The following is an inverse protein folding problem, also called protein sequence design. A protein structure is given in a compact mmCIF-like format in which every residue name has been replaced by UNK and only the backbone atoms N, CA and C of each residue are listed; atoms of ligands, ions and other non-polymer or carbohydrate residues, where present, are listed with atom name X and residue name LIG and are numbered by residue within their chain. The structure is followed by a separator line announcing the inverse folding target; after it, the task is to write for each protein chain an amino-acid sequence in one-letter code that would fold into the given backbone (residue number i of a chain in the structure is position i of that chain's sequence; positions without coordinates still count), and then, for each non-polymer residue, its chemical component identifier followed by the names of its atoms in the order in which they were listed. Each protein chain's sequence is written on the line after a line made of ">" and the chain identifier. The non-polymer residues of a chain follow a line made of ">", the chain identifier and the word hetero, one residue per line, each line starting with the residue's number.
data_IF_447155475856
#
_entry.id   IF_447155475856
#
_cell.length_a   1.000
_cell.length_b   1.000
_cell.length_c   1.000
_cell.angle_alpha   90.00
_cell.angle_beta   90.00
_cell.angle_gamma   90.00
#
_symmetry.space_group_name_H-M   'P 1'
#
loop_
_entity.id
_entity.type
_entity.pdbx_description
1 polymer ?
#
# COMPACT_ATOMS: atom_id res chain seq x y z
N UNK A 1 -6.70 -26.94 11.36
CA UNK A 1 -6.11 -25.00 11.90
C UNK A 1 -5.64 -24.72 10.61
N UNK A 2 -5.72 -23.86 9.81
CA UNK A 2 -5.55 -23.42 8.56
C UNK A 2 -4.03 -23.42 8.38
N UNK A 3 -2.92 -23.94 7.60
CA UNK A 3 -1.71 -23.94 8.04
C UNK A 3 -1.32 -22.51 7.44
N UNK A 4 -0.99 -22.15 8.49
CA UNK A 4 -0.05 -20.13 8.25
C UNK A 4 1.04 -20.47 7.25
N UNK A 5 1.87 -21.75 7.61
CA UNK A 5 2.54 -21.72 6.62
C UNK A 5 2.44 -21.43 4.63
N UNK A 6 0.68 -22.12 4.58
CA UNK A 6 0.56 -22.19 3.49
C UNK A 6 0.46 -20.88 2.66
N UNK A 7 -0.25 -20.47 4.03
CA UNK A 7 -0.55 -18.30 3.94
C UNK A 7 0.43 -17.50 3.08
N UNK A 8 2.16 -17.70 3.88
CA UNK A 8 2.79 -17.22 3.52
C UNK A 8 4.03 -17.38 2.94
N UNK A 9 4.47 -18.75 2.52
CA UNK A 9 5.46 -19.16 1.84
C UNK A 9 4.76 -19.48 0.27
N UNK A 10 5.60 -18.47 -0.54
CA UNK A 10 5.24 -18.32 -2.02
C UNK A 10 5.83 -19.30 -2.89
N UNK A 11 6.83 -20.71 -2.04
CA UNK A 11 6.91 -21.87 -3.14
C UNK A 11 6.70 -22.84 -2.16
N UNK A 12 5.53 -22.87 -1.23
CA UNK A 12 5.39 -23.90 -1.13
C UNK A 12 4.04 -24.74 -2.57
N UNK A 13 4.25 -25.98 -2.45
CA UNK A 13 3.75 -26.55 -3.43
C UNK A 13 1.72 -26.86 -2.95
N UNK A 14 1.57 -26.51 -3.71
CA UNK A 14 -0.44 -26.72 -3.98
C UNK A 14 -0.91 -27.38 -4.14
N UNK A 15 -1.36 -28.83 -3.11
CA UNK A 15 -1.79 -30.19 -4.19
C UNK A 15 -3.56 -30.43 -3.92
N UNK A 16 -3.76 -30.09 -2.56
CA UNK A 16 -5.24 -29.98 -2.28
C UNK A 16 -5.77 -28.83 -2.25
N UNK A 17 -7.30 -28.91 -2.36
CA UNK A 17 -8.06 -27.64 -2.31
C UNK A 17 -7.90 -27.12 -0.87
N UNK A 18 -7.93 -27.93 0.54
CA UNK A 18 -7.56 -27.32 1.45
C UNK A 18 -5.89 -26.01 1.54
N UNK A 19 -4.94 -26.53 0.71
CA UNK A 19 -3.99 -25.59 0.66
C UNK A 19 -4.37 -24.70 -0.55
N UNK A 20 -5.03 -25.35 -1.29
CA UNK A 20 -5.01 -23.90 -2.28
C UNK A 20 -6.19 -22.84 -1.75
N UNK A 21 -7.32 -23.17 -0.63
CA UNK A 21 -7.93 -22.04 0.41
C UNK A 21 -7.19 -21.31 1.08
N UNK A 22 -6.08 -22.45 1.91
CA UNK A 22 -5.02 -21.35 2.74
C UNK A 22 -4.01 -20.39 1.96
N UNK A 23 -3.47 -20.81 0.73
CA UNK A 23 -2.67 -19.91 0.21
C UNK A 23 -3.11 -18.74 -0.34
N UNK A 24 -4.75 -18.67 -0.78
CA UNK A 24 -5.51 -17.93 -1.74
C UNK A 24 -5.87 -16.62 -0.35
N UNK A 25 -6.12 -17.01 0.55
CA UNK A 25 -5.89 -16.45 2.01
C UNK A 25 -4.76 -15.83 2.22
N UNK A 26 -3.63 -16.42 1.94
CA UNK A 26 -2.39 -14.98 2.06
C UNK A 26 -2.83 -13.92 1.15
N UNK A 27 -3.38 -14.05 0.33
CA UNK A 27 -4.07 -12.28 -0.28
C UNK A 27 -4.94 -11.56 0.75
N UNK A 28 -5.52 -11.97 1.80
CA UNK A 28 -6.23 -11.10 2.17
C UNK A 28 -5.37 -10.80 3.51
N UNK A 29 -4.13 -11.41 3.95
CA UNK A 29 -3.40 -10.75 4.78
C UNK A 29 -2.55 -9.59 4.01
N UNK A 30 -2.09 -10.02 3.18
CA UNK A 30 -1.24 -8.71 1.95
C UNK A 30 -2.29 -7.24 1.97
N UNK A 31 -3.91 -8.02 1.82
CA UNK A 31 -4.80 -6.62 1.96
C UNK A 31 -4.74 -5.80 3.26
N UNK A 32 -4.83 -6.80 4.37
CA UNK A 32 -4.61 -6.39 6.04
C UNK A 32 -3.30 -5.85 6.17
N UNK A 33 -2.88 -6.27 5.74
CA UNK A 33 -1.14 -5.76 6.49
C UNK A 33 -1.32 -3.74 5.25
N UNK A 34 -1.65 -4.09 4.40
CA UNK A 34 -1.92 -2.40 3.63
C UNK A 34 -2.74 -1.56 3.98
N UNK A 35 -3.95 -2.41 4.60
CA UNK A 35 -4.92 -1.45 5.78
C UNK A 35 -4.21 -0.68 6.72
N UNK A 36 -3.89 -1.66 7.26
CA UNK A 36 -2.85 -1.28 8.74
C UNK A 36 -1.93 -0.10 8.62
N UNK A 37 -0.92 -0.99 7.48
CA UNK A 37 -0.11 0.46 6.95
C UNK A 37 -0.43 1.87 6.86
N UNK A 38 -1.66 1.83 5.76
CA UNK A 38 -2.49 3.29 5.90
C UNK A 38 -2.59 3.92 6.94
N UNK A 39 -3.55 2.98 7.75
CA UNK A 39 -3.79 3.42 9.21
C UNK A 39 -2.96 4.26 9.82
N UNK A 40 -1.77 3.60 9.98
CA UNK A 40 -0.33 4.46 10.54
C UNK A 40 0.16 5.44 9.70
N UNK A 41 -0.13 5.38 8.27
CA UNK A 41 0.55 6.29 7.55
C UNK A 41 -0.09 7.99 8.09
N UNK A 42 -1.67 7.84 8.00
CA UNK A 42 -2.56 8.70 8.01
C UNK A 42 -2.50 8.77 9.77
N UNK A 43 -2.61 8.06 10.76
CA UNK A 43 -2.65 9.00 12.02
C UNK A 43 -0.74 9.60 12.23
N UNK A 44 0.31 9.16 11.40
CA UNK A 44 1.32 10.18 11.50
C UNK A 44 1.07 11.27 10.99
N UNK A 45 0.83 11.43 9.70
CA UNK A 45 0.25 12.31 9.10
C UNK A 45 -0.47 13.60 9.72
N UNK A 46 -1.75 13.53 10.41
CA UNK A 46 -2.58 13.64 11.05
C UNK A 46 -1.79 14.23 12.66
N UNK A 47 -0.86 13.52 13.53
CA UNK A 47 -0.25 13.85 14.70
C UNK A 47 1.14 14.68 14.26
N UNK A 48 1.01 14.75 13.25
CA UNK A 48 2.39 15.64 12.85
C UNK A 48 1.44 16.95 11.90
N UNK A 49 0.64 16.99 11.68
CA UNK A 49 -0.28 17.74 10.50
C UNK A 49 0.47 19.35 10.74
N UNK A 50 1.08 19.77 11.66
CA UNK A 50 1.51 21.28 11.82
C UNK A 50 2.96 21.40 11.39
N UNK A 51 3.70 20.16 11.42
CA UNK A 51 4.78 20.50 10.69
C UNK A 51 5.13 20.03 9.46
N UNK A 52 4.51 18.90 9.40
CA UNK A 52 4.01 18.61 7.92
C UNK A 52 3.93 19.75 7.15
N UNK A 53 2.56 20.43 7.22
CA UNK A 53 2.37 21.72 6.54
C UNK A 53 3.10 22.65 6.22
N UNK A 54 4.19 22.92 7.86
CA UNK A 54 5.44 23.71 7.63
C UNK A 54 6.23 23.28 6.64
N UNK A 55 6.54 22.27 6.56
CA UNK A 55 7.90 21.70 5.60
C UNK A 55 6.95 21.71 3.90
N UNK A 56 6.19 21.27 3.93
CA UNK A 56 5.35 21.93 2.78
C UNK A 56 5.62 22.74 2.39
N UNK A 57 5.17 24.00 2.99
CA UNK A 57 5.18 25.60 2.91
C UNK A 57 7.19 26.05 2.34
N UNK A 58 7.59 25.30 3.09
CA UNK A 58 9.28 25.66 2.63
C UNK A 58 9.55 24.95 1.47
N UNK A 59 9.04 24.10 1.06
CA UNK A 59 9.83 23.65 0.63
C UNK A 59 9.20 23.70 -1.07
N UNK A 60 8.01 24.77 -1.18
CA UNK A 60 7.30 25.10 -2.11
C UNK A 60 7.93 26.30 -2.16
N UNK A 61 8.52 27.28 -1.21
CA UNK A 61 9.13 28.44 -1.54
C UNK A 61 10.32 28.08 -2.08
N UNK A 62 10.98 27.30 -1.36
CA UNK A 62 12.57 26.53 -2.28
C UNK A 62 12.66 26.04 -3.78
N UNK A 63 11.57 25.48 -3.86
CA UNK A 63 11.20 25.48 -5.44
C UNK A 63 10.87 26.49 -6.36
N UNK A 64 10.12 27.61 -6.20
CA UNK A 64 9.62 28.73 -6.97
C UNK A 64 9.90 29.68 -6.45
N UNK A 65 10.90 30.00 -5.40
CA UNK A 65 11.44 31.33 -4.83
C UNK A 65 10.12 31.74 -4.02
N UNK A 66 10.60 32.48 -2.98
CA UNK A 66 9.83 33.69 -2.20
C UNK A 66 9.43 34.71 -2.55
N UNK A 67 8.45 34.82 -2.63
CA UNK A 67 7.22 36.21 -3.44
C UNK A 67 6.79 36.25 -4.83
N UNK A 68 7.30 34.96 -5.56
CA UNK A 68 6.80 34.59 -6.76
C UNK A 68 5.39 34.50 -6.98
N UNK A 69 4.75 34.91 -7.86
CA UNK A 69 2.99 34.50 -8.02
C UNK A 69 2.68 32.69 -7.86
N UNK A 70 3.63 32.21 -8.17
CA UNK A 70 3.46 30.86 -8.54
C UNK A 70 3.31 30.34 -7.37
N UNK A 71 4.54 30.95 -6.37
CA UNK A 71 4.37 30.17 -4.84
C UNK A 71 3.74 30.95 -3.90
N UNK A 72 2.99 32.08 -4.26
CA UNK A 72 2.28 32.44 -3.76
C UNK A 72 0.58 31.96 -4.15
N UNK A 73 0.32 31.92 -5.12
CA UNK A 73 -0.63 30.64 -5.34
C UNK A 73 -0.52 29.19 -5.11
N UNK A 74 0.63 28.55 -4.72
CA UNK A 74 0.40 27.17 -3.98
C UNK A 74 0.52 27.45 -2.80
N UNK A 75 0.76 28.34 -1.96
CA UNK A 75 0.99 28.11 -0.33
C UNK A 75 -0.24 28.90 -0.39
N UNK A 76 -1.40 29.65 -1.10
CA UNK A 76 -2.49 29.46 -0.58
C UNK A 76 -3.51 28.73 -0.97
N UNK A 77 -2.84 27.53 -1.31
CA UNK A 77 -3.71 25.90 -1.47
C UNK A 77 -3.33 25.15 -0.84
N UNK A 78 -2.04 25.16 0.04
CA UNK A 78 -1.51 24.52 1.12
C UNK A 78 -2.13 25.01 2.49
N UNK A 79 -3.53 24.54 2.91
CA UNK A 79 -4.36 24.86 4.02
C UNK A 79 -4.35 23.35 4.55
N UNK A 80 -4.52 24.26 5.82
CA UNK A 80 -4.76 22.58 6.65
C UNK A 80 -5.68 21.55 6.30
N UNK A 81 -6.58 21.76 5.78
CA UNK A 81 -7.77 21.03 4.89
C UNK A 81 -7.27 20.38 4.17
N UNK A 82 -6.57 20.36 3.44
CA UNK A 82 -5.64 19.93 2.18
C UNK A 82 -4.76 18.74 3.08
N UNK A 83 -4.35 19.03 4.40
CA UNK A 83 -4.03 17.60 5.30
C UNK A 83 -5.07 16.92 5.58
N UNK A 84 -5.97 17.11 5.93
CA UNK A 84 -7.43 16.70 6.53
C UNK A 84 -7.97 15.78 5.31
N UNK A 85 -8.05 16.16 3.92
CA UNK A 85 -8.40 15.45 2.81
C UNK A 85 -7.35 14.74 2.61
N UNK A 86 -6.42 14.89 2.53
CA UNK A 86 -5.20 13.70 2.51
C UNK A 86 -5.65 12.20 3.11
N UNK A 87 -5.64 12.58 4.92
CA UNK A 87 -5.62 11.58 6.04
C UNK A 87 -7.02 10.91 5.15
N UNK A 88 -8.10 11.71 4.81
CA UNK A 88 -9.81 11.35 4.68
C UNK A 88 -9.60 10.18 3.40
N UNK A 89 -8.79 10.46 2.43
CA UNK A 89 -8.52 9.51 1.69
C UNK A 89 -7.61 8.16 2.11
N UNK A 90 -6.85 8.54 2.40
CA UNK A 90 -5.96 7.47 2.92
C UNK A 90 -6.82 6.27 3.88
N UNK A 91 -7.64 6.91 4.51
CA UNK A 91 -8.29 6.28 5.70
C UNK A 91 -9.54 5.47 4.79
N UNK A 92 -10.03 5.85 3.76
CA UNK A 92 -11.30 5.39 2.61
C UNK A 92 -9.98 4.04 1.90
N UNK A 93 -9.33 4.57 2.07
CA UNK A 93 -8.38 3.46 1.30
C UNK A 93 -8.20 2.30 1.64
N UNK A 94 -7.50 2.85 3.44
CA UNK A 94 -7.94 1.49 4.14
C UNK A 94 -8.46 0.74 4.91
N UNK A 95 -9.91 1.04 4.77
CA UNK A 95 -11.18 0.69 4.58
C UNK A 95 -11.37 0.11 3.68
N UNK A 96 -10.91 0.54 1.99
CA UNK A 96 -11.36 -0.51 0.68
C UNK A 96 -9.88 -1.48 1.42
N UNK A 97 -9.14 -1.53 1.50
CA UNK A 97 -8.05 -2.74 1.34
C UNK A 97 -8.89 -3.69 3.10
N UNK A 98 -9.03 -3.52 4.13
CA UNK A 98 -9.49 -3.70 4.84
C UNK A 98 -11.06 -4.69 4.27
N UNK A 99 -11.97 -4.20 3.14
CA UNK A 99 -13.01 -4.70 2.93
C UNK A 99 -12.67 -5.49 2.15
N UNK A 100 -11.77 -5.82 0.90
CA UNK A 100 -11.37 -6.50 0.19
C UNK A 100 -10.89 -7.37 0.95
N UNK A 101 -9.76 -7.38 1.67
CA UNK A 101 -9.33 -8.40 2.65
C UNK A 101 -9.99 -9.44 3.26
N UNK A 102 -11.47 -8.94 3.66
CA UNK A 102 -12.66 -9.61 4.22
C UNK A 102 -12.96 -10.47 3.30
N UNK A 103 -13.28 -10.14 2.16
CA UNK A 103 -13.95 -10.83 0.83
C UNK A 103 -12.91 -11.74 0.61
N UNK A 104 -11.73 -11.60 0.26
CA UNK A 104 -11.13 -12.43 -0.21
C UNK A 104 -10.75 -13.57 1.13
N UNK A 105 -10.98 -13.13 2.08
CA UNK A 105 -10.80 -14.32 3.28
C UNK A 105 -11.72 -15.49 2.92
N UNK A 106 -13.30 -14.66 3.29
CA UNK A 106 -14.28 -15.10 3.03
C UNK A 106 -14.38 -16.08 1.77
N UNK A 107 -13.89 -15.77 0.83
CA UNK A 107 -14.22 -16.22 -0.70
C UNK A 107 -12.73 -15.59 -1.61
N UNK A 108 -11.75 -16.50 -1.72
CA UNK A 108 -10.68 -16.25 -2.39
C UNK A 108 -11.03 -16.27 -3.65
N UNK A 109 -10.77 -15.00 -4.10
CA UNK A 109 -11.05 -14.80 -6.11
C UNK A 109 -9.15 -14.53 -6.32
N UNK A 110 -9.04 -14.59 -7.48
CA UNK A 110 -7.93 -14.68 -8.65
C UNK A 110 -7.41 -12.90 -8.62
N UNK A 111 -9.00 -12.19 -8.74
CA UNK A 111 -9.01 -11.11 -9.16
C UNK A 111 -8.37 -10.06 -8.25
N UNK A 112 -8.90 -10.09 -6.65
CA UNK A 112 -8.49 -9.36 -5.70
C UNK A 112 -6.30 -9.29 -5.39
N UNK A 113 -6.12 -10.11 -5.47
CA UNK A 113 -4.78 -10.40 -5.13
C UNK A 113 -3.80 -10.10 -6.53
N UNK A 114 -4.64 -10.10 -7.66
CA UNK A 114 -3.83 -9.31 -8.79
C UNK A 114 -3.94 -8.30 -8.97
N UNK A 115 -5.02 -7.32 -8.62
CA UNK A 115 -5.24 -6.11 -8.52
C UNK A 115 -3.70 -5.43 -7.28
N UNK A 116 -4.15 -5.59 -6.71
CA UNK A 116 -4.38 -5.32 -5.35
C UNK A 116 -2.23 -5.65 -5.26
N UNK A 117 -1.85 -6.72 -6.09
CA UNK A 117 0.04 -7.41 -6.52
C UNK A 117 0.19 -6.59 -6.46
N UNK A 118 -0.71 -6.28 -8.12
CA UNK A 118 -0.14 -4.83 -9.42
C UNK A 118 0.16 -3.72 -8.52
N UNK A 119 -0.77 -3.03 -8.18
CA UNK A 119 -1.07 -1.91 -7.45
C UNK A 119 0.29 -1.97 -6.61
N UNK A 120 0.41 -2.77 -5.65
CA UNK A 120 1.60 -2.67 -4.90
C UNK A 120 3.13 -2.81 -5.45
N UNK A 121 2.64 -3.94 -6.24
CA UNK A 121 4.19 -3.69 -7.47
C UNK A 121 4.26 -2.28 -7.98
N UNK A 122 3.27 -1.52 -8.51
CA UNK A 122 3.51 -0.14 -8.97
C UNK A 122 4.06 0.68 -7.86
N UNK A 123 3.50 0.94 -6.59
CA UNK A 123 3.65 1.73 -5.86
C UNK A 123 5.39 1.28 -5.31
N UNK A 124 5.99 0.16 -5.08
CA UNK A 124 7.12 0.28 -5.16
C UNK A 124 8.26 0.52 -6.50
N UNK A 125 7.77 0.02 -7.43
CA UNK A 125 8.63 0.81 -9.31
C UNK A 125 8.20 2.52 -8.68
N UNK A 126 7.05 3.34 -8.59
CA UNK A 126 7.01 4.67 -8.46
C UNK A 126 8.05 4.98 -7.04
N UNK A 127 8.35 4.80 -6.25
CA UNK A 127 8.78 4.83 -4.90
C UNK A 127 10.75 4.40 -5.71
N UNK A 128 10.85 3.75 -5.82
CA UNK A 128 12.35 3.05 -6.17
C UNK A 128 12.68 4.60 -7.63
N UNK A 129 11.67 4.37 -8.53
CA UNK A 129 12.02 5.44 -9.36
C UNK A 129 12.06 6.97 -8.92
N UNK A 130 11.25 7.59 -7.93
CA UNK A 130 11.73 8.82 -7.11
C UNK A 130 12.73 8.70 -6.70
N UNK A 131 13.13 7.91 -6.04
CA UNK A 131 14.58 8.02 -5.34
C UNK A 131 15.48 7.85 -6.37
N UNK A 132 15.55 7.22 -7.51
CA UNK A 132 16.78 7.06 -8.55
C UNK A 132 16.74 8.87 -9.39
N UNK A 133 15.68 9.01 -9.34
CA UNK A 133 15.42 10.43 -10.27
C UNK A 133 15.95 12.10 -9.43
N UNK A 134 16.19 11.36 -8.28
CA UNK A 134 16.79 12.62 -7.32
C UNK A 134 15.69 14.09 -7.42
N UNK A 135 14.72 14.25 -6.66
CA UNK A 135 14.20 15.02 -7.16
C UNK A 135 14.22 16.27 -6.06
N UNK A 136 14.35 17.46 -6.48
CA UNK A 136 15.02 18.51 -5.22
C UNK A 136 13.48 19.16 -4.64
N UNK A 137 12.27 18.78 -4.47
CA UNK A 137 11.62 18.56 -3.83
C UNK A 137 11.06 17.75 -3.09
N UNK A 138 11.67 16.56 -3.21
CA UNK A 138 12.01 15.00 -2.13
C UNK A 138 13.04 15.52 -1.53
N UNK A 139 14.09 16.15 -1.49
CA UNK A 139 15.20 16.29 -1.47
C UNK A 139 14.29 17.09 0.17
N UNK A 140 14.05 18.50 -0.07
CA UNK A 140 13.55 19.02 1.40
C UNK A 140 12.04 18.55 2.16
N UNK A 141 11.52 17.63 1.59
CA UNK A 141 11.09 16.65 2.28
C UNK A 141 11.40 15.44 2.86
N UNK A 142 12.92 15.61 3.58
CA UNK A 142 13.12 14.53 3.50
C UNK A 142 12.41 13.70 4.67
N UNK A 143 11.99 12.32 4.33
CA UNK A 143 11.47 11.15 4.68
C UNK A 143 12.35 10.29 5.78
N UNK A 144 12.38 10.26 6.52
CA UNK A 144 13.76 9.41 7.69
C UNK A 144 13.91 8.19 7.01
N UNK A 145 15.42 7.61 6.70
CA UNK A 145 15.52 6.70 5.59
C UNK A 145 15.19 5.21 6.18
N UNK A 146 14.98 4.97 7.64
CA UNK A 146 13.94 3.74 8.35
C UNK A 146 12.49 3.93 8.14
N UNK A 147 12.13 5.06 7.88
CA UNK A 147 10.75 4.77 7.50
C UNK A 147 10.11 4.09 6.12
N UNK A 148 11.53 4.66 5.18
CA UNK A 148 11.43 4.74 3.76
C UNK A 148 11.40 3.27 3.62
N UNK A 149 12.36 2.56 4.65
CA UNK A 149 12.86 1.25 4.62
C UNK A 149 11.63 -0.03 5.11
N UNK A 150 10.91 0.78 5.86
CA UNK A 150 9.87 0.02 6.73
C UNK A 150 8.82 -0.11 5.30
N UNK A 151 8.41 1.03 4.99
CA UNK A 151 7.44 1.67 4.17
C UNK A 151 8.18 -0.10 2.91
N UNK A 152 8.90 0.35 1.99
CA UNK A 152 9.61 -0.93 0.98
C UNK A 152 9.56 -1.96 1.75
N UNK A 153 9.79 -2.17 2.46
CA UNK A 153 9.49 -4.09 3.31
C UNK A 153 7.70 -4.07 3.07
N UNK A 154 7.05 -3.19 4.01
CA UNK A 154 5.49 -3.75 3.74
C UNK A 154 5.07 -3.71 2.30
N UNK A 155 5.28 -3.11 1.79
CA UNK A 155 5.64 -3.22 -0.13
C UNK A 155 5.88 -4.61 -0.39
N UNK A 156 6.49 -4.71 -0.29
CA UNK A 156 7.49 -6.15 -0.69
C UNK A 156 6.48 -7.23 -0.13
N UNK A 157 6.92 -7.10 1.01
CA UNK A 157 5.81 -8.49 1.85
C UNK A 157 4.35 -8.85 1.50
N UNK A 158 3.71 -7.16 1.06
CA UNK A 158 2.50 -7.51 0.41
C UNK A 158 2.11 -7.88 -1.13
N UNK A 159 3.50 -7.70 -1.87
CA UNK A 159 3.39 -8.34 -3.19
C UNK A 159 3.53 -10.23 -2.74
N UNK A 160 4.24 -10.34 -2.15
CA UNK A 160 4.90 -11.73 -2.11
C UNK A 160 3.23 -12.18 -1.58
N UNK A 161 2.92 -11.66 -0.40
CA UNK A 161 1.48 -12.15 -0.08
C UNK A 161 0.24 -12.47 -1.05
N UNK A 162 0.46 -11.41 -2.28
CA UNK A 162 -0.72 -10.75 -3.58
C UNK A 162 -0.36 -12.50 -4.36
N UNK A 163 1.04 -12.55 -4.28
CA UNK A 163 1.02 -13.46 -5.01
C UNK A 163 0.78 -15.06 -5.03
N UNK A 164 1.44 -15.12 -3.54
CA UNK A 164 1.04 -16.69 -3.13
C UNK A 164 -1.13 -16.31 -3.20
N UNK A 165 -1.51 -15.37 -2.71
CA UNK A 165 -2.82 -15.39 -3.03
C UNK A 165 -3.64 -15.75 -4.29
N UNK A 166 -2.86 -15.25 -5.21
CA UNK A 166 -3.52 -15.10 -6.53
C UNK A 166 -2.77 -16.50 -7.08
N UNK A 167 -2.17 -17.47 -6.73
CA UNK A 167 -1.85 -18.61 -7.01
C UNK A 167 -2.28 -19.84 -6.31
N UNK A 168 -3.16 -19.15 -4.82
CA UNK A 168 -3.71 -20.18 -4.25
C UNK A 168 -5.54 -20.25 -4.75
N UNK A 169 -6.11 -19.11 -5.39
CA UNK A 169 -7.12 -18.74 -5.64
C UNK A 169 -7.07 -19.54 -6.89
N UNK A 170 -5.71 -19.21 -7.83
CA UNK A 170 -6.07 -19.77 -9.40
C UNK A 170 -6.30 -21.07 -9.11
N UNK A 171 -5.55 -22.14 -8.28
CA UNK A 171 -5.50 -23.48 -8.12
C UNK A 171 -6.86 -23.29 -7.58
N UNK A 172 -7.32 -23.12 -6.34
CA UNK A 172 -9.11 -23.40 -5.91
C UNK A 172 -9.57 -23.28 -7.22
N UNK A 173 -9.65 -22.71 -8.12
CA UNK A 173 -10.83 -22.61 -9.30
C UNK A 173 -10.53 -23.38 -10.43
N UNK A 174 -9.60 -24.27 -10.67
CA UNK A 174 -9.22 -25.06 -11.14
C UNK A 174 -9.30 -26.28 -10.21
N UNK A 175 -9.24 -26.50 -9.13
CA UNK A 175 -9.35 -27.96 -8.18
C UNK A 175 -11.33 -27.90 -8.64
N UNK A 176 -12.08 -27.11 -8.09
CA UNK A 176 -13.11 -26.87 -8.24
C UNK A 176 -13.89 -27.37 -9.68
N UNK A 177 -13.33 -26.88 -10.98
CA UNK A 177 -13.90 -26.69 -12.05
C UNK A 177 -13.68 -28.64 -12.37
N UNK A 178 -12.40 -29.13 -11.89
CA UNK A 178 -12.13 -30.31 -12.34
C UNK A 178 -13.45 -31.71 -11.18
N UNK A 179 -13.86 -31.01 -10.14
CA UNK A 179 -14.53 -31.70 -9.20
C UNK A 179 -16.55 -31.17 -9.46
N UNK A 180 -16.59 -30.89 -10.45
CA UNK A 180 -18.25 -30.84 -10.53
C UNK A 180 -18.30 -30.99 -12.46
#
# INVERSE_FOLDING_TARGET
>A
MADLSRMINPTASIQTQGDALAAGRGGALGAFLMAAASVIGSLEIFLTADAYLAKMRAATIAQYGEGTEVAKAALSMMTPTMIYMTVTMTLLFALLYAVLGAVQWRKPNVIIPLLLGLLSAYGLATMLLAQLNGSALAAQMHVPIWRQALSALVAIVAVVLFYNGFRGANRLSKLRREAA
#
